data_IF_631607287674
#
_entry.id   IF_631607287674
#
_cell.length_a   1.000
_cell.length_b   1.000
_cell.length_c   1.000
_cell.angle_alpha   90.00
_cell.angle_beta   90.00
_cell.angle_gamma   90.00
#
_symmetry.space_group_name_H-M   'P 1'
#
loop_
_entity.id
_entity.type
_entity.pdbx_description
1 polymer ?
#
# COMPACT_ATOMS: atom_id res chain seq x y z
N UNK A 1 45.01 48.63 -34.09
CA UNK A 1 44.35 47.16 -33.62
C UNK A 1 43.62 47.26 -32.14
N UNK A 2 42.30 47.92 -32.30
CA UNK A 2 41.88 47.13 -30.85
C UNK A 2 40.64 46.37 -31.04
N UNK A 3 40.79 44.67 -30.61
CA UNK A 3 39.40 44.48 -31.32
C UNK A 3 38.01 44.19 -30.09
N UNK A 4 36.89 45.05 -30.27
CA UNK A 4 36.11 45.12 -29.68
C UNK A 4 35.25 43.24 -29.31
N UNK A 5 35.47 43.18 -28.14
CA UNK A 5 35.22 42.06 -27.24
C UNK A 5 33.30 41.95 -27.02
N UNK A 6 32.36 41.89 -28.12
CA UNK A 6 31.35 42.04 -28.25
C UNK A 6 30.47 40.41 -28.66
N UNK A 7 31.33 40.25 -29.51
CA UNK A 7 30.78 39.04 -30.11
C UNK A 7 30.66 37.32 -29.09
N UNK A 8 30.85 37.84 -28.03
CA UNK A 8 30.92 35.85 -27.42
C UNK A 8 29.71 35.83 -26.05
N UNK A 9 28.68 36.43 -26.44
CA UNK A 9 27.54 36.14 -25.33
C UNK A 9 25.79 35.85 -25.96
N UNK A 10 25.91 36.10 -27.53
CA UNK A 10 24.76 35.46 -28.17
C UNK A 10 24.83 33.76 -28.46
N UNK A 11 25.84 33.08 -28.46
CA UNK A 11 26.08 32.14 -28.67
C UNK A 11 25.93 30.94 -27.60
N UNK A 12 25.87 31.33 -26.04
CA UNK A 12 26.01 30.50 -25.16
C UNK A 12 24.47 30.28 -24.98
N UNK A 13 22.99 30.84 -25.84
CA UNK A 13 21.60 30.70 -25.59
C UNK A 13 21.05 29.69 -25.77
N UNK A 14 22.04 28.45 -26.87
CA UNK A 14 21.28 27.46 -27.98
C UNK A 14 21.77 26.18 -27.27
N UNK A 15 21.81 25.99 -25.93
CA UNK A 15 22.13 24.63 -25.36
C UNK A 15 21.33 24.61 -24.27
N UNK A 16 20.37 24.94 -24.13
CA UNK A 16 19.01 24.19 -23.46
C UNK A 16 18.22 23.61 -24.44
N UNK A 17 18.87 22.44 -24.31
CA UNK A 17 17.93 21.47 -24.94
C UNK A 17 17.03 21.11 -24.12
N UNK A 18 16.00 21.98 -24.02
CA UNK A 18 14.50 21.29 -23.63
C UNK A 18 14.88 19.53 -24.54
N UNK A 19 15.83 19.26 -23.43
CA UNK A 19 14.83 17.57 -23.63
C UNK A 19 13.25 17.36 -23.80
N UNK A 20 12.75 17.96 -24.48
CA UNK A 20 11.27 17.45 -25.08
C UNK A 20 11.46 15.90 -24.41
N UNK A 21 10.83 15.56 -23.62
CA UNK A 21 10.21 14.37 -22.95
C UNK A 21 9.32 13.86 -23.91
N UNK A 22 9.78 12.90 -24.70
CA UNK A 22 8.90 12.14 -25.64
C UNK A 22 7.87 11.65 -25.14
N UNK A 23 7.09 12.46 -25.72
CA UNK A 23 5.61 11.47 -25.47
C UNK A 23 5.22 11.25 -24.37
N UNK A 24 4.64 12.12 -23.34
CA UNK A 24 3.00 11.63 -23.38
C UNK A 24 2.56 10.76 -22.02
N UNK A 25 3.29 9.35 -21.88
CA UNK A 25 2.94 8.56 -21.20
C UNK A 25 3.50 8.84 -19.31
N UNK A 26 2.61 9.40 -18.45
CA UNK A 26 2.43 9.75 -17.49
C UNK A 26 1.05 8.49 -16.62
N UNK A 27 0.94 8.10 -17.90
CA UNK A 27 0.13 6.26 -16.92
C UNK A 27 0.86 5.75 -16.84
N UNK A 28 1.59 5.47 -16.10
CA UNK A 28 2.54 4.15 -16.46
C UNK A 28 1.91 3.54 -14.65
N UNK A 29 2.37 2.43 -13.95
CA UNK A 29 2.61 1.79 -13.09
C UNK A 29 3.72 1.72 -12.69
N UNK A 30 4.50 2.35 -11.38
CA UNK A 30 5.50 2.55 -10.77
C UNK A 30 5.62 1.55 -9.69
N UNK A 31 6.51 0.50 -9.36
CA UNK A 31 6.79 -0.29 -8.28
C UNK A 31 7.73 0.49 -7.25
N UNK A 32 7.68 0.27 -6.34
CA UNK A 32 8.34 0.59 -5.32
C UNK A 32 9.28 -0.23 -4.45
N UNK A 33 8.36 -0.72 -4.02
CA UNK A 33 9.21 -1.91 -2.72
C UNK A 33 8.76 -3.01 -2.72
N UNK A 34 9.30 -3.98 -2.73
CA UNK A 34 9.02 -5.39 -2.74
C UNK A 34 8.57 -6.18 -1.26
N UNK A 35 7.32 -6.79 -1.07
CA UNK A 35 6.59 -6.91 -0.05
C UNK A 35 6.33 -8.33 0.34
N UNK A 36 6.82 -9.02 -0.58
CA UNK A 36 6.97 -10.50 0.01
C UNK A 36 7.88 -11.38 -1.47
N UNK A 37 8.29 -11.62 -0.87
CA UNK A 37 9.71 -12.32 -2.20
C UNK A 37 8.94 -13.38 -2.38
N UNK A 38 9.68 -14.61 -2.91
CA UNK A 38 9.33 -15.92 -3.69
C UNK A 38 9.36 -16.86 -2.38
N UNK A 39 10.31 -16.63 -1.44
CA UNK A 39 10.77 -17.44 -0.30
C UNK A 39 9.60 -17.25 1.04
N UNK A 40 9.10 -16.03 1.14
CA UNK A 40 7.88 -15.73 1.67
C UNK A 40 6.37 -16.24 1.22
N UNK A 41 6.40 -16.31 -0.04
CA UNK A 41 5.22 -16.36 -0.85
C UNK A 41 5.22 -18.47 -0.89
N UNK A 42 6.36 -19.22 -0.77
CA UNK A 42 6.63 -20.75 -0.38
C UNK A 42 5.45 -20.96 0.43
N UNK A 43 5.33 -20.24 1.41
CA UNK A 43 4.30 -20.65 2.49
C UNK A 43 2.95 -20.21 1.68
N UNK A 44 2.41 -19.87 0.85
CA UNK A 44 1.40 -19.93 0.14
C UNK A 44 1.11 -20.50 -1.18
N UNK A 45 -0.03 -21.58 -1.31
CA UNK A 45 0.01 -22.44 -2.35
C UNK A 45 -0.23 -21.22 -3.89
N UNK A 46 0.58 -20.98 -4.11
CA UNK A 46 0.37 -19.82 -5.14
C UNK A 46 1.64 -20.24 -5.99
N UNK A 47 1.51 -19.75 -7.29
CA UNK A 47 2.23 -19.69 -8.37
C UNK A 47 2.66 -18.04 -8.57
N UNK A 48 2.33 -17.23 -7.86
CA UNK A 48 3.16 -15.91 -7.68
C UNK A 48 4.43 -15.96 -6.66
N UNK A 49 5.26 -15.21 -7.43
CA UNK A 49 6.69 -15.36 -7.41
C UNK A 49 7.33 -14.04 -6.35
N UNK A 50 6.36 -13.04 -6.53
CA UNK A 50 6.48 -11.98 -5.83
C UNK A 50 5.99 -10.96 -5.68
N UNK A 51 5.68 -10.16 -4.75
CA UNK A 51 4.43 -9.06 -4.70
C UNK A 51 4.85 -7.88 -4.20
N UNK A 52 4.58 -6.59 -4.79
CA UNK A 52 5.51 -5.48 -4.61
C UNK A 52 4.32 -4.44 -4.58
N UNK A 53 4.80 -3.21 -4.10
CA UNK A 53 3.93 -1.76 -4.12
C UNK A 53 4.00 -1.69 -5.03
N UNK A 54 2.99 -0.92 -5.85
CA UNK A 54 2.93 -0.22 -7.57
C UNK A 54 2.02 1.67 -6.49
N UNK A 55 2.32 2.49 -7.63
CA UNK A 55 1.93 3.64 -7.47
C UNK A 55 1.29 3.55 -8.96
N UNK A 56 -0.03 4.21 -9.39
CA UNK A 56 -0.18 5.03 -10.86
C UNK A 56 0.10 5.98 -11.08
N UNK A 57 1.27 6.36 -11.90
CA UNK A 57 1.41 8.01 -12.20
C UNK A 57 -0.05 8.80 -12.74
N UNK A 58 -0.11 9.73 -13.08
CA UNK A 58 -1.04 10.54 -13.55
C UNK A 58 -0.65 11.64 -14.27
N UNK A 59 -0.95 12.61 -15.01
CA UNK A 59 -0.33 14.11 -15.59
C UNK A 59 -1.47 14.46 -14.48
N UNK A 60 -0.70 15.79 -13.91
CA UNK A 60 -1.81 16.53 -13.18
C UNK A 60 -1.65 17.79 -13.45
N UNK A 61 -2.66 18.89 -13.28
CA UNK A 61 -2.80 19.95 -13.80
C UNK A 61 -1.80 21.27 -13.99
N UNK A 62 -0.53 20.33 -13.73
CA UNK A 62 0.02 21.55 -14.08
C UNK A 62 1.57 20.95 -14.64
N UNK A 63 1.10 20.29 -15.60
CA UNK A 63 1.81 18.91 -16.55
C UNK A 63 2.93 17.76 -15.84
N UNK A 64 2.87 17.62 -15.15
CA UNK A 64 3.68 17.28 -13.85
C UNK A 64 3.14 15.27 -13.91
N UNK A 65 4.14 14.50 -13.99
CA UNK A 65 3.59 12.83 -13.39
C UNK A 65 3.35 13.26 -11.67
N UNK A 66 2.12 12.90 -11.62
CA UNK A 66 2.39 12.66 -10.37
C UNK A 66 1.35 11.14 -9.61
N UNK A 67 2.09 10.61 -8.36
CA UNK A 67 1.52 9.11 -8.36
C UNK A 67 -0.32 9.65 -7.70
N UNK A 68 -0.71 8.63 -7.89
CA UNK A 68 -2.27 8.24 -7.18
C UNK A 68 -2.09 8.27 -6.13
N UNK A 69 -3.01 8.76 -4.81
CA UNK A 69 -3.30 8.18 -3.34
C UNK A 69 -3.50 7.00 -3.10
N UNK A 70 -4.31 5.75 -4.45
CA UNK A 70 -3.90 4.66 -4.09
C UNK A 70 -2.82 3.97 -4.14
N UNK A 71 -2.24 2.95 -3.34
CA UNK A 71 -1.83 2.39 -3.52
C UNK A 71 -2.19 0.69 -4.12
N UNK A 72 -1.19 0.32 -4.65
CA UNK A 72 -1.56 -1.58 -5.92
C UNK A 72 -0.92 -2.46 -5.48
N UNK A 73 -1.28 -3.29 -5.13
CA UNK A 73 -0.67 -4.82 -4.43
C UNK A 73 -0.24 -5.24 -5.71
N UNK A 74 0.90 -5.66 -6.13
CA UNK A 74 1.30 -6.24 -7.44
C UNK A 74 1.90 -7.67 -7.73
N UNK A 75 1.43 -8.33 -8.23
CA UNK A 75 1.58 -9.83 -8.21
C UNK A 75 2.74 -9.93 -9.35
N UNK A 76 3.45 -11.29 -8.97
CA UNK A 76 4.24 -11.27 -10.89
C UNK A 76 4.20 -13.31 -10.30
N UNK A 77 3.74 -13.59 -11.57
CA UNK A 77 3.93 -15.35 -11.51
C UNK A 77 5.55 -15.52 -11.89
N UNK A 78 6.03 -15.23 -13.06
CA UNK A 78 7.71 -15.59 -13.58
C UNK A 78 8.17 -13.69 -13.99
N UNK A 79 8.60 -13.01 -13.16
CA UNK A 79 8.98 -11.52 -13.74
C UNK A 79 8.35 -11.28 -14.87
N UNK A 80 7.60 -11.44 -15.65
CA UNK A 80 7.37 -11.07 -16.82
C UNK A 80 5.96 -10.09 -17.27
N UNK A 81 5.40 -10.83 -16.01
CA UNK A 81 3.66 -9.50 -16.07
C UNK A 81 3.53 -9.12 -14.90
N UNK A 82 3.04 -7.82 -14.07
CA UNK A 82 2.71 -7.28 -13.24
C UNK A 82 1.21 -8.26 -13.39
N UNK A 83 1.08 -7.97 -12.13
CA UNK A 83 -0.75 -8.37 -11.71
C UNK A 83 -1.31 -7.45 -11.21
N UNK A 84 -2.16 -6.68 -11.05
CA UNK A 84 -2.77 -6.06 -10.13
C UNK A 84 -3.71 -7.01 -9.07
N UNK A 85 -3.29 -7.45 -7.84
CA UNK A 85 -4.02 -8.09 -6.72
C UNK A 85 -5.18 -7.41 -6.33
N UNK A 86 -4.66 -6.46 -5.73
CA UNK A 86 -5.81 -5.43 -4.92
C UNK A 86 -5.52 -3.62 -4.78
N UNK A 87 -6.44 -3.17 -4.62
CA UNK A 87 -6.21 -1.83 -4.34
C UNK A 87 -6.19 -1.35 -2.92
N UNK A 88 -5.25 -0.59 -2.77
CA UNK A 88 -5.70 0.14 -1.11
C UNK A 88 -6.27 1.71 -1.52
N UNK A 89 -6.94 1.87 -0.98
CA UNK A 89 -7.30 3.00 -1.26
C UNK A 89 -6.69 4.27 0.04
N UNK A 90 -5.61 4.58 0.22
CA UNK A 90 -4.02 5.01 0.59
C UNK A 90 -2.48 4.81 0.90
N UNK A 91 -2.39 5.08 1.68
CA UNK A 91 -0.82 4.65 1.70
C UNK A 91 -0.39 3.37 2.20
N UNK A 92 0.59 3.17 1.92
CA UNK A 92 0.83 1.54 3.27
C UNK A 92 2.30 1.59 3.52
N UNK A 93 2.04 1.91 5.00
CA UNK A 93 3.43 2.03 5.79
C UNK A 93 4.00 0.03 6.17
N UNK A 94 3.03 -0.40 6.34
CA UNK A 94 3.37 -2.27 6.17
C UNK A 94 2.37 -2.94 6.02
N UNK A 95 3.18 -4.23 5.60
CA UNK A 95 2.14 -5.30 5.62
C UNK A 95 2.92 -6.60 6.74
N UNK A 96 1.88 -7.16 7.07
CA UNK A 96 2.16 -8.69 7.61
C UNK A 96 2.13 -9.98 7.41
N UNK A 97 2.28 -10.49 7.47
CA UNK A 97 2.00 -12.26 7.61
C UNK A 97 1.64 -13.15 8.85
N UNK A 98 0.73 -13.51 8.89
CA UNK A 98 0.19 -14.13 10.19
C UNK A 98 -0.29 -15.43 9.72
N UNK A 99 -0.11 -16.99 10.79
CA UNK A 99 -0.54 -17.91 10.45
C UNK A 99 -2.33 -17.97 11.48
N UNK A 100 -3.08 -17.88 11.53
CA UNK A 100 -4.24 -18.16 12.28
C UNK A 100 -5.31 -19.62 11.77
N UNK A 101 -5.06 -20.10 12.57
CA UNK A 101 -5.85 -21.57 12.31
C UNK A 101 -4.98 -22.07 11.44
N UNK A 102 -4.32 -22.12 11.13
CA UNK A 102 -3.66 -22.67 9.83
C UNK A 102 -3.13 -21.74 8.28
N UNK A 103 -4.34 -21.37 8.06
CA UNK A 103 -4.09 -20.43 7.32
C UNK A 103 -3.52 -18.78 7.48
N UNK A 104 -3.22 -18.50 6.30
CA UNK A 104 -2.12 -17.57 6.06
C UNK A 104 -3.00 -16.31 5.61
N UNK A 105 -2.78 -15.56 6.59
CA UNK A 105 -3.74 -13.68 6.07
C UNK A 105 -2.69 -12.57 6.52
N UNK A 106 -2.48 -12.36 5.18
CA UNK A 106 -1.85 -11.05 5.11
C UNK A 106 -2.41 -9.55 5.87
N UNK A 107 -1.79 -8.83 6.43
CA UNK A 107 -2.56 -7.88 7.24
C UNK A 107 -2.14 -6.65 6.60
N UNK A 108 -3.06 -5.65 5.82
CA UNK A 108 -2.41 -4.60 5.19
C UNK A 108 -2.15 -3.22 6.36
N UNK A 109 -1.81 -3.06 6.54
CA UNK A 109 -1.68 -1.45 7.24
C UNK A 109 -1.55 -0.30 6.41
N UNK A 110 -2.38 0.70 6.51
CA UNK A 110 -2.63 1.43 5.69
C UNK A 110 -3.11 3.41 6.27
N UNK A 111 -2.54 4.16 5.85
CA UNK A 111 -2.77 5.27 5.94
C UNK A 111 -3.93 6.07 4.99
N UNK A 112 -4.95 6.51 5.66
CA UNK A 112 -6.14 6.80 4.63
C UNK A 112 -6.76 8.39 5.21
N UNK A 113 -5.82 9.13 5.12
CA UNK A 113 -5.81 10.79 5.35
C UNK A 113 -6.38 10.88 6.76
N UNK A 114 -6.00 11.98 7.46
CA UNK A 114 -6.02 12.84 8.67
C UNK A 114 -5.18 11.90 9.85
N UNK A 115 -4.01 11.51 9.43
CA UNK A 115 -2.96 10.37 10.66
C UNK A 115 -4.10 9.21 10.50
N UNK A 116 -5.37 8.43 10.00
CA UNK A 116 -5.76 7.46 10.55
C UNK A 116 -4.83 6.00 10.02
N UNK A 117 -4.70 5.24 11.20
CA UNK A 117 -4.11 3.78 10.61
C UNK A 117 -5.23 2.59 10.40
N UNK A 118 -5.18 2.36 8.91
CA UNK A 118 -6.06 1.89 8.71
C UNK A 118 -5.56 0.30 8.66
N UNK A 119 -6.43 -0.94 9.15
CA UNK A 119 -5.74 -2.51 8.68
C UNK A 119 -7.04 -2.94 7.83
N UNK A 120 -6.36 -3.34 6.54
CA UNK A 120 -7.29 -4.57 5.86
C UNK A 120 -6.71 -5.68 6.28
N UNK A 121 -7.41 -7.24 6.31
CA UNK A 121 -6.83 -8.30 6.13
C UNK A 121 -7.16 -8.43 4.86
N UNK A 122 -6.35 -9.69 4.19
CA UNK A 122 -6.43 -10.93 3.22
C UNK A 122 -6.13 -12.16 3.23
N UNK A 123 -6.74 -12.77 2.35
CA UNK A 123 -6.67 -14.00 2.56
C UNK A 123 -6.04 -14.31 1.60
N UNK A 124 -5.29 -15.20 0.83
CA UNK A 124 -3.86 -15.69 -0.62
C UNK A 124 -4.77 -16.70 -0.93
N UNK A 125 -5.36 -16.60 -1.72
CA UNK A 125 -5.98 -18.17 -2.10
C UNK A 125 -5.91 -18.31 -3.62
N UNK A 126 -5.83 -19.25 -4.69
CA UNK A 126 -5.73 -19.43 -5.91
C UNK A 126 -4.85 -18.44 -6.89
N UNK A 127 -3.91 -17.44 -6.39
CA UNK A 127 -3.31 -16.48 -7.01
C UNK A 127 -3.80 -15.16 -6.70
N UNK A 128 -4.82 -15.57 -5.95
CA UNK A 128 -5.24 -14.15 -5.54
C UNK A 128 -5.90 -13.53 -4.13
N UNK A 129 -5.50 -12.11 -3.89
CA UNK A 129 -6.10 -11.76 -2.92
C UNK A 129 -7.11 -11.42 -3.04
N UNK A 130 -8.05 -12.09 -1.73
CA UNK A 130 -9.45 -12.10 -1.62
C UNK A 130 -9.58 -11.13 -0.13
N UNK A 131 -10.31 -9.95 0.21
CA UNK A 131 -10.17 -8.58 0.69
C UNK A 131 -11.01 -9.98 2.00
N UNK A 132 -10.68 -9.85 3.30
CA UNK A 132 -11.58 -10.54 4.25
C UNK A 132 -12.56 -9.35 4.89
N UNK A 133 -13.62 -10.08 5.01
CA UNK A 133 -15.13 -8.98 5.76
C UNK A 133 -14.91 -9.42 7.17
N UNK A 134 -16.04 -8.43 8.28
CA UNK A 134 -15.82 -8.55 9.20
C UNK A 134 -15.30 -7.87 10.24
N UNK A 135 -14.15 -7.08 9.59
CA UNK A 135 -13.03 -6.78 10.40
C UNK A 135 -13.10 -4.88 10.14
N UNK A 136 -13.84 -4.10 10.77
CA UNK A 136 -14.43 -2.53 10.79
C UNK A 136 -13.32 -1.83 12.03
N UNK A 137 -11.97 -1.61 11.00
CA UNK A 137 -10.73 -0.85 12.47
C UNK A 137 -10.52 0.51 11.86
N UNK A 138 -10.91 1.27 12.41
CA UNK A 138 -10.76 2.95 12.01
C UNK A 138 -11.48 3.77 13.24
N UNK A 139 -10.03 3.87 14.05
CA UNK A 139 -9.22 5.03 13.99
C UNK A 139 -7.77 4.74 15.34
N UNK A 140 -6.41 5.13 14.54
CA UNK A 140 -5.32 5.14 15.06
C UNK A 140 -5.07 3.65 16.05
N UNK A 141 -5.09 2.69 15.66
CA UNK A 141 -4.69 1.51 15.52
C UNK A 141 -2.94 1.37 16.26
N UNK A 142 -3.04 1.30 17.70
CA UNK A 142 -1.86 1.52 18.54
C UNK A 142 -1.18 0.73 18.39
N UNK A 143 -2.29 -1.45 18.58
CA UNK A 143 -1.67 -2.28 18.63
C UNK A 143 -2.40 -3.77 18.17
N UNK A 144 -1.75 -4.37 17.19
CA UNK A 144 -2.45 -5.95 17.02
C UNK A 144 -1.29 -7.03 17.89
N UNK A 145 -2.47 -8.04 18.34
CA UNK A 145 -1.43 -8.65 18.96
C UNK A 145 -2.38 -10.22 18.09
N UNK A 146 -1.49 -11.31 17.76
CA UNK A 146 -1.97 -12.82 17.66
C UNK A 146 -2.32 -13.52 18.63
N UNK A 147 -3.01 -13.89 19.73
CA UNK A 147 -3.23 -14.73 20.57
C UNK A 147 -4.31 -16.00 21.03
N UNK A 148 -3.71 -17.05 20.63
CA UNK A 148 -4.82 -18.26 20.88
C UNK A 148 -5.82 -18.17 19.02
N UNK A 149 -5.13 -17.89 18.02
CA UNK A 149 -5.36 -17.54 16.86
C UNK A 149 -6.84 -16.40 16.75
N UNK A 150 -6.40 -15.92 17.83
CA UNK A 150 -7.21 -14.87 17.67
C UNK A 150 -6.88 -13.25 18.16
N UNK A 151 -7.75 -12.22 17.10
CA UNK A 151 -6.89 -11.41 16.54
C UNK A 151 -7.19 -10.56 17.68
N UNK A 152 -6.61 -9.78 18.81
CA UNK A 152 -6.89 -8.87 19.57
C UNK A 152 -5.86 -7.05 18.80
N UNK A 153 -7.34 -6.09 18.89
CA UNK A 153 -7.00 -5.30 18.19
C UNK A 153 -6.74 -3.78 19.13
N UNK A 154 -6.01 -3.14 19.43
CA UNK A 154 -6.37 -1.79 20.17
C UNK A 154 -6.13 -0.32 19.89
N UNK A 155 -7.42 0.06 19.78
CA UNK A 155 -7.46 1.14 18.63
C UNK A 155 -7.64 2.83 19.86
N UNK A 156 -7.19 3.46 19.43
CA UNK A 156 -7.36 4.74 19.92
C UNK A 156 -8.90 5.96 19.24
N UNK A 157 -9.61 6.01 19.94
CA UNK A 157 -10.72 6.63 19.61
C UNK A 157 -10.98 7.97 20.00
N UNK A 158 -11.23 8.88 18.75
CA UNK A 158 -11.42 10.45 19.34
C UNK A 158 -12.78 10.86 19.70
N UNK A 159 -12.98 10.80 20.89
CA UNK A 159 -14.42 10.72 21.46
C UNK A 159 -15.17 12.49 21.40
N UNK A 160 -16.39 12.11 21.22
CA UNK A 160 -17.15 13.55 20.64
C UNK A 160 -16.88 14.91 21.68
N UNK A 161 -16.64 15.08 22.85
CA UNK A 161 -16.17 15.65 24.01
C UNK A 161 -14.48 16.34 23.48
N UNK A 162 -13.54 15.95 22.55
CA UNK A 162 -12.36 15.61 22.46
C UNK A 162 -11.78 14.90 22.91
N UNK A 163 -11.79 14.28 24.51
CA UNK A 163 -11.15 13.62 24.79
C UNK A 163 -10.83 11.36 24.27
N UNK A 164 -9.55 11.21 24.58
CA UNK A 164 -9.43 9.84 23.52
C UNK A 164 -9.73 8.73 24.40
N UNK A 165 -10.10 7.33 23.99
CA UNK A 165 -10.38 6.77 24.79
C UNK A 165 -9.87 5.42 23.83
N UNK A 166 -9.46 4.08 24.74
CA UNK A 166 -8.82 2.91 24.24
C UNK A 166 -9.81 1.85 24.30
N UNK A 167 -10.18 1.56 22.80
CA UNK A 167 -10.93 0.32 22.93
C UNK A 167 -10.01 -0.66 22.33
N UNK A 168 -10.08 -2.11 23.45
CA UNK A 168 -9.88 -3.27 22.76
C UNK A 168 -11.10 -4.21 22.33
N UNK A 169 -10.39 -4.79 21.15
CA UNK A 169 -11.56 -5.89 20.59
C UNK A 169 -11.27 -6.79 20.03
N UNK A 170 -11.64 -7.92 20.14
CA UNK A 170 -11.16 -8.95 20.09
C UNK A 170 -11.60 -9.79 18.82
N UNK A 171 -11.43 -10.50 18.12
CA UNK A 171 -11.78 -11.18 16.58
C UNK A 171 -11.31 -12.43 16.39
N UNK A 172 -12.04 -13.39 15.88
CA UNK A 172 -12.07 -14.84 15.53
C UNK A 172 -11.72 -14.95 14.24
N UNK A 173 -11.21 -15.50 13.68
CA UNK A 173 -11.24 -15.57 12.11
C UNK A 173 -12.17 -17.05 12.00
N UNK A 174 -13.28 -17.49 11.18
CA UNK A 174 -13.93 -18.56 10.53
C UNK A 174 -14.70 -18.28 9.74
N UNK A 175 -14.49 -19.07 8.94
CA UNK A 175 -14.88 -19.59 7.33
C UNK A 175 -14.92 -18.35 6.65
N UNK A 176 -13.51 -17.90 6.35
CA UNK A 176 -12.90 -17.09 5.55
C UNK A 176 -13.98 -15.29 6.04
N UNK A 177 -14.26 -15.44 7.21
CA UNK A 177 -14.52 -14.01 7.77
C UNK A 177 -14.13 -13.91 9.38
N UNK A 178 -13.73 -12.55 9.70
CA UNK A 178 -13.46 -12.21 11.00
C UNK A 178 -15.00 -11.75 11.75
N UNK A 179 -15.30 -11.93 12.86
CA UNK A 179 -15.75 -12.11 13.56
C UNK A 179 -15.70 -11.59 15.17
N UNK A 180 -16.28 -10.26 15.42
CA UNK A 180 -16.14 -9.71 16.90
C UNK A 180 -15.98 -10.86 17.92
N UNK A 181 -15.35 -10.97 18.69
CA UNK A 181 -15.58 -11.63 19.61
C UNK A 181 -16.44 -10.45 20.88
N UNK A 182 -17.58 -10.55 21.23
CA UNK A 182 -18.07 -9.86 22.27
C UNK A 182 -17.67 -9.93 24.00
N UNK A 183 -17.15 -8.85 24.28
CA UNK A 183 -16.56 -9.14 25.73
C UNK A 183 -17.73 -9.41 26.37
N UNK A 184 -17.78 -10.17 27.19
CA UNK A 184 -18.94 -10.40 27.98
C UNK A 184 -18.08 -9.06 29.53
N UNK A 185 -19.24 -8.04 29.09
CA UNK A 185 -19.02 -7.33 30.69
C UNK A 185 -19.67 -8.34 32.02
#
# INVERSE_FOLDING_TARGET
MKISKVLLLSFLMSLCSLSYASNDNCIELVEKKEILSEVDLRLFSTSIKKIKEGKLLYRNNLGFCSPTNDTYLVGYKNDKIPRILTVIKGHTPEIKVYSIKGEKIMMVYYFSGGNQYSLKPFLFKNNQLDSLSGFSVSSNIRKIEIVNDELHVKNQELMSDGSTTIINESYKYDNGKFHLVPHKI
#
